data_IF_191456284030
#
_entry.id   IF_191456284030
#
_cell.length_a   1.000
_cell.length_b   1.000
_cell.length_c   1.000
_cell.angle_alpha   90.00
_cell.angle_beta   90.00
_cell.angle_gamma   90.00
#
_symmetry.space_group_name_H-M   'P 1'
#
loop_
_entity.id
_entity.type
_entity.pdbx_description
1 polymer ?
#
# COMPACT_ATOMS: atom_id res chain seq x y z
N UNK A 1 -5.86 -14.90 12.47
CA UNK A 1 -5.10 -14.73 11.17
C UNK A 1 -3.48 -15.02 10.61
N UNK A 2 -2.72 -15.52 9.76
CA UNK A 2 -2.05 -15.60 9.36
C UNK A 2 -1.02 -14.30 9.13
N UNK A 3 0.38 -14.13 9.21
CA UNK A 3 0.98 -12.68 8.70
C UNK A 3 0.76 -12.69 6.97
N UNK A 4 0.89 -13.36 6.53
CA UNK A 4 0.65 -13.36 4.67
C UNK A 4 -0.74 -12.95 4.66
N UNK A 5 -1.61 -13.60 5.41
CA UNK A 5 -3.29 -12.72 5.06
C UNK A 5 -3.22 -11.63 5.33
N UNK A 6 -2.71 -10.97 6.83
CA UNK A 6 -2.80 -9.76 7.12
C UNK A 6 -2.29 -8.77 6.59
N UNK A 7 -0.98 -9.53 5.77
CA UNK A 7 -0.32 -8.90 4.71
C UNK A 7 -0.62 -8.40 3.14
N UNK A 8 -1.38 -9.20 3.09
CA UNK A 8 -2.56 -8.76 1.53
C UNK A 8 -3.84 -7.93 1.92
N UNK A 9 -4.21 -7.90 3.08
CA UNK A 9 -5.41 -7.20 3.36
C UNK A 9 -4.87 -5.70 3.89
N UNK A 10 -3.67 -5.83 4.16
CA UNK A 10 -2.78 -4.45 4.34
C UNK A 10 -2.78 -3.79 3.04
N UNK A 11 -2.77 -4.09 2.29
CA UNK A 11 -3.06 -3.10 0.91
C UNK A 11 -4.02 -2.58 0.34
N UNK A 12 -5.24 -2.98 0.87
CA UNK A 12 -7.00 -2.88 0.61
C UNK A 12 -6.96 -1.29 1.10
N UNK A 13 -7.04 -0.08 0.66
CA UNK A 13 -7.36 1.29 1.51
C UNK A 13 -7.27 1.26 2.79
N UNK A 14 -6.98 2.44 3.36
CA UNK A 14 -7.35 2.55 5.05
C UNK A 14 -7.69 1.81 5.90
N UNK A 15 -9.08 1.33 5.74
CA UNK A 15 -9.90 -0.05 6.15
C UNK A 15 -9.05 -1.24 6.43
N UNK A 16 -8.62 -1.62 4.94
CA UNK A 16 -7.91 -2.88 5.02
C UNK A 16 -6.40 -2.67 6.02
N UNK A 17 -5.81 -1.52 6.17
CA UNK A 17 -5.16 -1.69 6.42
C UNK A 17 -4.83 -1.50 8.14
N UNK A 18 -5.79 -0.73 8.77
CA UNK A 18 -6.63 -0.57 9.97
C UNK A 18 -6.34 -1.93 10.82
N UNK A 19 -7.75 -2.82 9.76
CA UNK A 19 -7.82 -4.16 9.94
C UNK A 19 -6.63 -4.90 10.48
N UNK A 20 -5.98 -5.11 9.25
CA UNK A 20 -4.53 -5.94 9.23
C UNK A 20 -3.55 -5.66 10.45
N UNK A 21 -3.49 -4.07 11.06
CA UNK A 21 -2.18 -3.74 11.77
C UNK A 21 -3.19 -3.74 13.49
N UNK A 22 -4.61 -3.91 13.41
CA UNK A 22 -4.65 -4.83 15.12
C UNK A 22 -5.11 -5.65 14.87
N UNK A 23 -5.34 -6.35 14.32
CA UNK A 23 -5.40 -7.73 14.81
C UNK A 23 -3.99 -8.50 14.30
N UNK A 24 -2.89 -8.00 14.13
CA UNK A 24 -1.70 -8.19 13.93
C UNK A 24 -0.23 -7.96 14.59
N UNK A 25 -0.88 -6.49 14.87
CA UNK A 25 0.24 -6.12 15.75
C UNK A 25 0.96 -6.70 17.36
N UNK A 26 -0.05 -7.58 17.58
CA UNK A 26 0.65 -8.77 18.91
C UNK A 26 1.73 -9.80 18.23
N UNK A 27 1.53 -10.12 16.87
CA UNK A 27 2.48 -11.30 16.48
C UNK A 27 3.06 -10.95 15.16
N UNK A 28 3.35 -9.78 14.75
CA UNK A 28 3.88 -9.70 13.65
C UNK A 28 5.45 -9.60 13.47
N UNK A 29 5.30 -10.58 12.32
CA UNK A 29 6.89 -11.21 11.99
C UNK A 29 7.15 -9.78 11.32
N UNK A 30 9.19 -9.76 10.95
CA UNK A 30 9.19 -8.86 10.07
C UNK A 30 8.56 -8.63 8.78
N UNK A 31 8.01 -9.57 8.07
CA UNK A 31 7.46 -10.13 6.61
C UNK A 31 6.13 -9.01 6.86
N UNK A 32 5.19 -8.98 7.89
CA UNK A 32 4.34 -8.79 7.99
C UNK A 32 4.36 -7.42 8.45
N UNK A 33 5.11 -6.50 8.72
CA UNK A 33 5.56 -5.07 9.41
C UNK A 33 5.90 -4.90 8.15
N UNK A 34 7.26 -5.03 7.02
CA UNK A 34 7.43 -4.79 6.27
C UNK A 34 6.02 -4.37 4.86
N UNK A 35 4.79 -4.84 5.03
CA UNK A 35 3.80 -4.86 4.63
C UNK A 35 2.70 -4.06 4.72
N UNK A 36 2.85 -3.81 6.08
CA UNK A 36 2.09 -2.64 7.05
C UNK A 36 2.92 -1.29 6.12
N UNK A 37 4.08 -1.56 6.77
CA UNK A 37 4.99 -0.11 6.64
C UNK A 37 4.29 0.54 4.79
N UNK A 38 4.64 -0.32 4.01
CA UNK A 38 4.95 -0.43 2.79
C UNK A 38 3.39 -0.06 2.55
N UNK A 39 2.47 -0.87 2.48
CA UNK A 39 0.63 -0.23 2.18
C UNK A 39 0.65 1.41 2.90
N UNK A 40 0.97 1.27 4.44
CA UNK A 40 0.83 2.91 4.67
C UNK A 40 1.06 4.07 3.59
N UNK A 41 2.63 3.68 3.71
CA UNK A 41 3.34 5.05 2.74
C UNK A 41 2.57 5.01 1.54
N UNK A 42 1.82 4.12 0.97
CA UNK A 42 1.39 4.35 -0.36
C UNK A 42 -0.17 5.11 0.07
N UNK A 43 -0.84 5.01 1.11
CA UNK A 43 -1.72 5.02 1.34
C UNK A 43 -1.76 6.79 1.78
N UNK A 44 -1.08 7.12 2.24
CA UNK A 44 -0.34 8.65 2.64
C UNK A 44 0.12 9.41 1.38
N UNK A 45 0.86 8.47 0.31
CA UNK A 45 1.28 9.22 -0.48
C UNK A 45 0.30 9.19 -1.47
N UNK A 46 -1.00 8.26 -1.70
CA UNK A 46 -1.90 8.65 -2.59
C UNK A 46 -2.57 9.45 -2.04
N UNK A 47 -2.96 10.09 -0.87
CA UNK A 47 -3.81 10.88 0.23
C UNK A 47 -3.26 12.23 -0.62
N UNK A 48 -1.74 12.57 -0.29
CA UNK A 48 -0.96 14.26 -0.57
C UNK A 48 -0.79 13.53 -2.04
N UNK A 49 -0.86 13.03 -2.94
CA UNK A 49 -0.47 13.50 -4.59
C UNK A 49 -2.08 13.71 -4.95
N UNK A 50 -3.21 13.09 -4.48
CA UNK A 50 -4.42 13.55 -5.06
C UNK A 50 -4.62 14.84 -4.41
N UNK A 51 -4.38 15.42 -3.14
CA UNK A 51 -4.49 16.61 -2.55
C UNK A 51 -3.42 17.87 -3.50
N UNK A 52 -2.44 17.60 -4.01
CA UNK A 52 -1.41 18.28 -4.20
C UNK A 52 -2.13 18.49 -5.93
N UNK A 53 -2.57 17.54 -6.42
CA UNK A 53 -3.06 16.78 -7.78
C UNK A 53 -4.38 18.09 -8.16
N UNK A 54 -5.20 18.05 -6.88
CA UNK A 54 -6.34 18.85 -7.37
C UNK A 54 -6.18 20.40 -6.98
N UNK A 55 -5.18 20.90 -5.80
CA UNK A 55 -4.98 22.35 -6.17
C UNK A 55 -4.17 22.70 -7.40
N UNK A 56 -2.95 21.75 -8.14
CA UNK A 56 -2.58 22.09 -9.60
C UNK A 56 -4.16 22.61 -10.56
N UNK A 57 -4.88 21.51 -10.56
CA UNK A 57 -5.49 21.76 -11.70
C UNK A 57 -6.83 22.34 -11.48
N UNK A 58 -7.31 23.24 -9.93
CA UNK A 58 -7.60 24.18 -10.09
C UNK A 58 -7.11 25.45 -10.41
N UNK A 59 -5.49 26.10 -10.66
CA UNK A 59 -5.28 26.86 -10.98
C UNK A 59 -4.62 27.10 -12.48
N UNK A 60 -4.63 25.45 -12.81
CA UNK A 60 -4.21 25.31 -14.03
C UNK A 60 -4.92 23.97 -14.66
N UNK A 61 -6.27 24.16 -15.14
CA UNK A 61 -6.89 22.89 -15.80
C UNK A 61 -6.48 22.16 -16.97
N UNK A 62 -6.01 22.55 -17.71
CA UNK A 62 -5.25 21.76 -18.63
C UNK A 62 -4.02 20.75 -18.25
N UNK A 63 -3.60 20.97 -17.09
CA UNK A 63 -2.89 19.21 -16.74
C UNK A 63 -3.33 18.70 -16.24
N UNK A 64 -4.94 18.29 -16.25
CA UNK A 64 -5.72 17.32 -15.77
C UNK A 64 -5.23 15.96 -16.26
N UNK A 65 -4.26 15.78 -17.79
CA UNK A 65 -3.33 14.81 -18.35
C UNK A 65 -2.68 14.06 -17.03
N UNK A 66 -2.04 14.99 -16.29
CA UNK A 66 -1.19 14.58 -15.35
C UNK A 66 -1.66 13.47 -14.04
N UNK A 67 -2.96 13.45 -14.13
CA UNK A 67 -3.58 12.63 -13.39
C UNK A 67 -3.38 11.25 -13.59
N UNK A 68 -2.98 11.07 -14.80
CA UNK A 68 -2.70 9.40 -15.55
C UNK A 68 -1.36 8.83 -14.53
N UNK A 69 -0.76 9.72 -14.01
CA UNK A 69 0.50 9.59 -12.97
C UNK A 69 -0.16 9.08 -11.83
N UNK A 70 -1.43 9.14 -11.31
CA UNK A 70 -1.92 8.42 -10.37
C UNK A 70 -1.96 6.33 -10.29
N UNK A 71 -2.56 5.96 -11.52
CA UNK A 71 -2.48 4.88 -11.74
C UNK A 71 -0.47 4.33 -11.62
N UNK A 72 0.56 4.88 -11.42
CA UNK A 72 1.60 4.07 -10.88
C UNK A 72 0.95 3.82 -9.61
N UNK A 73 0.64 4.77 -8.79
CA UNK A 73 -0.02 4.02 -7.43
C UNK A 73 -0.45 3.00 -7.31
N UNK A 74 -1.66 2.59 -8.31
CA UNK A 74 -2.23 1.90 -8.19
C UNK A 74 -1.89 0.32 -8.86
N UNK A 75 -0.96 0.39 -10.08
CA UNK A 75 0.23 -0.55 -10.00
C UNK A 75 1.54 -0.86 -8.71
N UNK A 76 2.22 -0.11 -8.20
CA UNK A 76 2.61 -0.28 -7.06
C UNK A 76 1.95 -1.39 -5.52
N UNK A 77 0.49 -0.93 -5.74
CA UNK A 77 -0.38 -1.59 -4.54
C UNK A 77 -0.42 -3.33 -4.93
N UNK A 78 -1.40 -3.09 -6.55
CA UNK A 78 -0.92 -4.53 -7.38
C UNK A 78 0.48 -5.28 -7.04
N UNK A 79 1.90 -4.49 -7.29
CA UNK A 79 2.79 -5.20 -6.78
C UNK A 79 3.25 -5.75 -5.66
N UNK A 80 2.47 -4.93 -4.76
CA UNK A 80 2.30 -5.06 -3.53
C UNK A 80 1.94 -6.18 -2.82
N UNK A 81 0.78 -6.49 -3.21
CA UNK A 81 0.19 -7.47 -2.97
C UNK A 81 0.28 -9.30 -3.56
N UNK A 82 1.00 -8.84 -4.78
CA UNK A 82 1.66 -9.60 -5.61
C UNK A 82 2.27 -10.31 -4.88
N UNK A 83 3.49 -9.31 -3.98
CA UNK A 83 4.86 -9.80 -3.32
C UNK A 83 4.63 -10.54 -2.15
N UNK A 84 3.20 -9.97 -1.33
CA UNK A 84 2.77 -10.65 -0.41
C UNK A 84 2.35 -11.83 -1.00
N UNK A 85 1.32 -11.92 -1.93
CA UNK A 85 0.59 -13.47 -1.89
C UNK A 85 1.86 -14.19 -2.25
N UNK A 86 3.16 -14.12 -2.76
CA UNK A 86 4.32 -14.94 -3.57
C UNK A 86 5.12 -15.38 -2.04
N UNK A 87 5.14 -14.77 -0.94
CA UNK A 87 5.67 -15.42 0.37
C UNK A 87 6.47 -16.29 0.11
N UNK A 88 7.78 -15.84 -0.74
CA UNK A 88 8.51 -17.13 -1.02
C UNK A 88 9.58 -17.49 0.57
N UNK A 89 9.64 -18.87 0.78
CA UNK A 89 10.04 -19.31 1.81
C UNK A 89 12.17 -19.35 1.68
N UNK A 90 12.29 -17.96 1.66
CA UNK A 90 14.00 -18.11 0.98
C UNK A 90 14.60 -18.03 2.62
N UNK A 91 13.41 -17.61 3.69
CA UNK A 91 14.69 -17.57 4.94
C UNK A 91 14.40 -19.03 6.15
N UNK A 92 13.87 -20.43 4.68
CA UNK A 92 14.87 -21.92 5.76
C UNK A 92 16.37 -22.01 5.48
N UNK A 93 16.71 -21.59 4.61
CA UNK A 93 18.57 -21.66 4.84
C UNK A 93 19.48 -20.99 5.32
N UNK A 94 19.34 -19.60 6.43
CA UNK A 94 20.60 -19.98 7.33
C UNK A 94 20.09 -19.95 9.00
#
# INVERSE_FOLDING_TARGET
>A
MDNKTLAIISYIPLIGWLIAFFIGRDNADNFLKFHLKQSLALVIFGILFNVAFFIIVMIVPSLTFLGYIGYVVWALVVIGIINAAIKRKIQVQK
#
